data_IF_464315266594
#
_entry.id   IF_464315266594
#
_cell.length_a   1.000
_cell.length_b   1.000
_cell.length_c   1.000
_cell.angle_alpha   90.00
_cell.angle_beta   90.00
_cell.angle_gamma   90.00
#
_symmetry.space_group_name_H-M   'P 1'
#
loop_
_entity.id
_entity.type
_entity.pdbx_description
1 polymer ?
#
# COMPACT_ATOMS: atom_id res chain seq x y z
N UNK A 1 10.55 11.31 -26.44
CA UNK A 1 8.90 10.43 -25.71
C UNK A 1 8.32 10.97 -24.83
N UNK A 2 8.78 11.46 -23.39
CA UNK A 2 7.95 11.78 -22.41
C UNK A 2 7.49 13.60 -23.06
N UNK A 3 7.93 13.75 -23.57
CA UNK A 3 8.15 15.44 -24.11
C UNK A 3 7.02 15.14 -25.04
N UNK A 4 6.99 14.57 -25.56
CA UNK A 4 5.96 14.14 -27.11
C UNK A 4 4.23 13.83 -26.37
N UNK A 5 4.49 13.02 -25.28
CA UNK A 5 3.29 12.51 -24.57
C UNK A 5 2.54 13.64 -24.14
N UNK A 6 3.49 14.65 -23.04
CA UNK A 6 2.47 15.58 -22.71
C UNK A 6 2.09 16.61 -23.59
N UNK A 7 3.02 16.95 -24.72
CA UNK A 7 2.44 17.62 -25.97
C UNK A 7 1.06 17.36 -26.53
N UNK A 8 1.05 16.11 -26.73
CA UNK A 8 -0.45 15.14 -27.16
C UNK A 8 -1.22 14.71 -26.12
N UNK A 9 -0.86 14.92 -24.92
CA UNK A 9 -2.14 15.17 -23.76
C UNK A 9 -2.29 16.91 -23.70
N UNK A 10 -1.54 18.11 -24.09
CA UNK A 10 -1.86 19.28 -24.02
C UNK A 10 -1.94 19.67 -22.33
N UNK A 11 -0.43 19.08 -22.45
CA UNK A 11 0.07 19.38 -20.89
C UNK A 11 1.14 19.99 -20.75
N UNK A 12 1.57 21.44 -20.28
CA UNK A 12 2.97 22.22 -19.91
C UNK A 12 3.47 21.13 -19.41
N UNK A 13 4.73 21.65 -19.86
CA UNK A 13 6.04 21.13 -19.35
C UNK A 13 6.73 22.41 -18.98
N UNK A 14 8.02 22.26 -17.85
CA UNK A 14 8.54 23.20 -16.99
C UNK A 14 10.18 23.10 -18.17
N UNK A 15 11.17 23.89 -17.96
CA UNK A 15 12.45 24.14 -18.58
C UNK A 15 13.09 23.15 -19.14
N UNK A 16 12.70 22.08 -17.94
CA UNK A 16 13.23 20.87 -18.43
C UNK A 16 12.63 20.01 -19.14
N UNK A 17 11.65 19.84 -19.44
CA UNK A 17 10.87 19.14 -19.94
C UNK A 17 10.09 17.95 -18.82
N UNK A 18 9.81 18.47 -17.98
CA UNK A 18 8.62 17.43 -16.65
C UNK A 18 7.52 18.46 -16.76
N UNK A 19 6.80 17.87 -16.74
CA UNK A 19 5.12 18.10 -15.94
C UNK A 19 5.53 19.74 -15.32
N UNK A 20 5.14 21.13 -15.74
CA UNK A 20 4.53 22.13 -15.25
C UNK A 20 3.36 21.87 -14.00
N UNK A 21 3.78 21.55 -12.84
CA UNK A 21 2.65 21.64 -11.61
C UNK A 21 2.67 22.62 -11.22
N UNK A 22 1.20 23.09 -10.18
CA UNK A 22 0.62 24.11 -9.69
C UNK A 22 1.38 24.14 -8.48
N UNK A 23 2.02 25.56 -7.56
CA UNK A 23 2.12 25.86 -6.42
C UNK A 23 1.40 25.45 -5.66
N UNK A 24 1.58 24.47 -4.40
CA UNK A 24 0.77 24.21 -3.41
C UNK A 24 -0.25 22.64 -3.52
N UNK A 25 -0.15 22.69 -5.38
CA UNK A 25 -0.94 21.18 -6.07
C UNK A 25 -0.15 20.67 -6.49
N UNK A 26 0.74 19.58 -5.57
CA UNK A 26 1.87 19.64 -6.96
C UNK A 26 1.74 18.23 -7.74
N UNK A 27 0.61 17.75 -7.34
CA UNK A 27 0.63 16.63 -8.36
C UNK A 27 -1.07 17.25 -9.65
N UNK A 28 -1.22 18.75 -9.50
CA UNK A 28 -2.51 19.10 -10.62
C UNK A 28 -1.08 19.53 -11.74
N UNK A 29 -1.61 19.16 -12.85
CA UNK A 29 -1.51 19.36 -14.02
C UNK A 29 -1.68 20.49 -14.72
N UNK A 30 -1.39 21.24 -15.52
CA UNK A 30 -2.14 22.36 -16.44
C UNK A 30 -3.68 22.27 -17.15
N UNK A 31 -3.55 20.57 -17.14
CA UNK A 31 -5.04 20.11 -17.93
C UNK A 31 -6.13 19.44 -16.67
N UNK A 32 -6.91 20.37 -16.21
CA UNK A 32 -8.25 20.32 -15.12
C UNK A 32 -8.29 18.70 -15.50
N UNK A 33 -8.50 18.07 -14.39
CA UNK A 33 -8.87 16.49 -14.50
C UNK A 33 -7.41 15.35 -14.77
N UNK A 34 -6.43 15.83 -14.89
CA UNK A 34 -5.39 14.85 -15.34
C UNK A 34 -4.41 15.26 -14.18
N UNK A 35 -4.15 14.52 -13.87
CA UNK A 35 -3.00 14.27 -12.49
C UNK A 35 -1.63 13.70 -13.05
N UNK A 36 -0.44 14.12 -12.41
CA UNK A 36 0.89 13.69 -12.53
C UNK A 36 1.59 13.11 -11.13
N UNK A 37 2.64 11.67 -11.63
CA UNK A 37 3.09 11.56 -10.23
C UNK A 37 4.43 10.52 -10.97
N UNK A 38 5.31 10.37 -10.22
CA UNK A 38 6.26 10.03 -10.14
C UNK A 38 7.33 10.42 -10.87
N UNK A 39 8.47 9.63 -11.72
CA UNK A 39 9.47 10.52 -13.05
C UNK A 39 9.12 11.68 -13.84
N UNK A 40 7.82 11.60 -14.14
CA UNK A 40 7.32 12.74 -15.05
C UNK A 40 6.82 13.88 -14.30
N UNK A 41 7.14 14.71 -12.83
CA UNK A 41 7.51 15.52 -12.30
C UNK A 41 8.65 15.95 -11.92
N UNK A 42 9.27 15.10 -11.67
CA UNK A 42 10.88 15.27 -11.05
C UNK A 42 12.16 13.98 -11.12
N UNK A 43 13.41 14.08 -11.43
CA UNK A 43 13.68 12.90 -10.88
C UNK A 43 13.38 12.55 -9.24
N UNK A 44 12.96 10.83 -9.01
CA UNK A 44 12.43 10.67 -8.07
C UNK A 44 12.86 8.87 -7.84
N UNK A 45 12.44 8.55 -6.44
CA UNK A 45 12.57 7.31 -6.04
C UNK A 45 11.22 6.88 -6.30
N UNK A 46 11.41 5.21 -6.00
CA UNK A 46 10.29 4.52 -6.00
C UNK A 46 9.39 5.01 -4.82
N UNK A 47 9.93 5.36 -3.19
CA UNK A 47 8.70 5.46 -2.11
C UNK A 47 8.40 6.77 -2.70
N UNK A 48 8.74 7.52 -3.25
CA UNK A 48 8.25 9.45 -3.81
C UNK A 48 7.46 8.97 -4.63
N UNK A 49 7.93 7.97 -5.94
CA UNK A 49 6.55 8.15 -6.95
C UNK A 49 5.43 7.44 -6.31
N UNK A 50 5.44 6.57 -5.06
CA UNK A 50 4.04 5.85 -4.27
C UNK A 50 3.42 6.73 -3.84
N UNK A 51 4.06 8.17 -3.10
CA UNK A 51 3.50 8.95 -1.90
C UNK A 51 2.60 9.89 -3.45
N UNK A 52 3.32 10.33 -4.66
CA UNK A 52 2.34 11.14 -5.58
C UNK A 52 1.82 10.19 -6.24
N UNK A 53 1.57 8.82 -6.58
CA UNK A 53 0.95 7.81 -7.05
C UNK A 53 -0.43 7.72 -6.29
N UNK A 54 -0.48 7.90 -5.21
CA UNK A 54 -1.57 7.81 -3.69
C UNK A 54 -2.19 9.50 -3.65
N UNK A 55 -1.53 10.23 -3.89
CA UNK A 55 -2.23 11.82 -3.31
C UNK A 55 -3.12 12.29 -4.75
N UNK A 56 -2.56 11.58 -6.01
CA UNK A 56 -3.10 11.82 -7.44
C UNK A 56 -4.76 10.65 -8.14
N UNK A 57 -4.41 9.61 -7.55
CA UNK A 57 -5.58 8.74 -7.16
C UNK A 57 -6.37 9.06 -5.71
N UNK A 58 -6.19 9.83 -5.03
CA UNK A 58 -6.90 10.56 -3.64
C UNK A 58 -7.54 11.96 -4.99
N UNK A 59 -7.15 12.69 -5.37
CA UNK A 59 -7.61 13.82 -6.39
C UNK A 59 -8.35 13.36 -7.00
N UNK A 60 -8.27 12.33 -8.19
CA UNK A 60 -8.86 11.61 -8.43
C UNK A 60 -9.97 10.89 -8.07
N UNK A 61 -10.28 10.31 -7.01
CA UNK A 61 -11.61 9.88 -6.42
C UNK A 61 -12.38 11.13 -5.78
N UNK A 62 -11.61 12.43 -5.41
CA UNK A 62 -12.68 13.44 -5.27
C UNK A 62 -13.30 13.53 -6.36
N UNK A 63 -13.34 13.55 -7.50
CA UNK A 63 -13.63 14.01 -8.53
C UNK A 63 -15.03 13.41 -8.82
N UNK A 64 -14.41 11.72 -8.86
CA UNK A 64 -15.31 10.71 -8.84
C UNK A 64 -16.20 10.59 -7.83
N UNK A 65 -16.45 10.97 -7.15
CA UNK A 65 -17.18 10.55 -5.31
C UNK A 65 -18.63 10.15 -5.75
N UNK A 66 -19.17 10.89 -6.48
CA UNK A 66 -20.50 10.88 -6.73
C UNK A 66 -20.88 9.50 -7.71
N UNK A 67 -19.85 8.76 -8.67
CA UNK A 67 -19.77 7.89 -9.38
C UNK A 67 -19.31 6.54 -8.68
N UNK A 68 -18.84 6.59 -7.66
CA UNK A 68 -17.42 5.84 -7.36
C UNK A 68 -17.97 4.34 -7.64
N UNK A 69 -17.24 3.41 -7.60
CA UNK A 69 -17.69 2.03 -8.11
C UNK A 69 -18.46 2.01 -9.40
N UNK A 70 -19.09 2.40 -9.89
CA UNK A 70 -20.08 2.69 -11.23
C UNK A 70 -19.62 1.50 -12.12
N UNK A 71 -18.09 1.66 -12.63
CA UNK A 71 -17.81 0.75 -13.00
C UNK A 71 -16.77 -0.29 -12.70
N UNK A 72 -16.50 -0.06 -10.98
CA UNK A 72 -15.90 -1.16 -10.69
C UNK A 72 -16.14 -2.33 -11.12
N UNK A 73 -15.73 -3.77 -11.18
CA UNK A 73 -15.42 -5.18 -11.46
C UNK A 73 -14.83 -5.67 -10.11
N UNK A 74 -15.88 -6.53 -9.66
CA UNK A 74 -15.20 -7.89 -8.45
C UNK A 74 -14.47 -8.09 -9.51
N UNK A 75 -13.00 -8.85 -9.07
CA UNK A 75 -12.46 -9.95 -9.75
C UNK A 75 -13.15 -11.37 -9.22
N UNK A 76 -13.80 -12.02 -10.23
CA UNK A 76 -14.13 -13.43 -9.94
C UNK A 76 -13.22 -14.45 -10.29
N UNK A 77 -12.72 -15.19 -8.94
CA UNK A 77 -12.20 -16.65 -9.04
C UNK A 77 -13.08 -17.96 -9.46
N UNK A 78 -12.70 -19.11 -9.99
CA UNK A 78 -12.95 -20.33 -9.91
C UNK A 78 -13.73 -20.51 -8.85
N UNK A 79 -14.13 -21.67 -8.70
CA UNK A 79 -15.03 -22.00 -7.38
C UNK A 79 -13.52 -22.85 -6.81
N UNK A 80 -14.05 -22.65 -5.49
CA UNK A 80 -12.62 -23.47 -4.35
C UNK A 80 -12.75 -24.67 -4.65
N UNK A 81 -11.59 -25.59 -4.97
CA UNK A 81 -11.45 -26.92 -4.99
C UNK A 81 -11.24 -26.97 -3.05
N UNK A 82 -12.27 -27.97 -2.61
CA UNK A 82 -12.11 -28.57 -1.74
C UNK A 82 -10.99 -30.11 -1.47
N UNK A 83 -9.80 -29.54 -0.32
CA UNK A 83 -8.51 -30.41 -0.93
C UNK A 83 -7.97 -30.64 0.61
N UNK A 84 -9.41 -30.82 1.64
CA UNK A 84 -9.18 -31.47 3.31
C UNK A 84 -8.62 -32.59 3.26
N UNK A 85 -9.28 -33.57 2.65
CA UNK A 85 -8.85 -35.07 2.29
C UNK A 85 -7.54 -35.24 1.53
N UNK A 86 -6.89 -35.07 1.06
CA UNK A 86 -5.99 -34.91 0.23
C UNK A 86 -4.82 -35.00 0.60
N UNK A 87 -3.72 -35.78 0.52
CA UNK A 87 -2.63 -35.62 0.49
C UNK A 87 -1.68 -34.41 0.31
N UNK A 88 -0.93 -33.44 1.00
CA UNK A 88 -0.59 -32.82 0.89
C UNK A 88 0.24 -32.41 -0.42
N UNK A 89 0.29 -31.90 -1.11
CA UNK A 89 0.97 -31.58 -2.63
C UNK A 89 1.16 -30.13 -2.66
N UNK A 90 2.37 -29.88 -2.56
CA UNK A 90 3.44 -28.97 -2.44
C UNK A 90 3.81 -28.32 -3.84
N UNK A 91 3.38 -27.39 -4.38
CA UNK A 91 4.77 -26.17 -5.37
C UNK A 91 5.53 -25.22 -4.82
N UNK A 92 6.85 -25.24 -4.73
CA UNK A 92 7.12 -24.74 -4.17
C UNK A 92 8.24 -23.28 -5.19
N UNK A 93 8.29 -22.30 -5.13
CA UNK A 93 8.65 -21.23 -6.60
C UNK A 93 9.52 -20.75 -5.61
N UNK A 94 11.13 -20.58 -6.13
CA UNK A 94 11.93 -20.15 -6.01
C UNK A 94 12.56 -18.66 -6.42
N UNK A 95 12.49 -17.73 -5.84
CA UNK A 95 12.80 -16.23 -6.62
C UNK A 95 13.90 -15.91 -6.63
N UNK A 96 14.56 -15.73 -7.86
CA UNK A 96 16.34 -14.96 -8.08
C UNK A 96 16.05 -13.51 -7.36
N UNK A 97 15.00 -12.60 -7.84
CA UNK A 97 14.93 -11.08 -7.39
C UNK A 97 16.01 -10.02 -7.92
N UNK A 98 16.18 -10.84 -9.49
CA UNK A 98 17.22 -10.19 -9.93
C UNK A 98 18.56 -10.87 -9.05
N UNK A 99 19.38 -9.83 -8.69
CA UNK A 99 20.71 -10.09 -7.93
C UNK A 99 20.21 -9.92 -6.85
N UNK A 100 19.19 -9.92 -6.03
CA UNK A 100 19.22 -9.50 -4.88
C UNK A 100 18.81 -10.53 -3.70
N UNK A 101 18.91 -11.80 -4.70
CA UNK A 101 18.53 -13.05 -4.01
C UNK A 101 19.56 -13.96 -4.82
N UNK A 102 19.97 -14.37 -5.93
CA UNK A 102 20.67 -14.81 -7.05
C UNK A 102 21.88 -14.23 -6.71
N UNK A 103 22.55 -13.31 -6.18
CA UNK A 103 23.41 -12.36 -6.20
C UNK A 103 24.56 -12.51 -4.98
N UNK A 104 23.69 -13.11 -3.91
CA UNK A 104 24.30 -13.87 -2.58
C UNK A 104 23.64 -15.43 -2.50
N UNK A 105 22.96 -16.06 -2.67
CA UNK A 105 22.85 -17.86 -2.52
C UNK A 105 22.69 -18.72 -4.12
N UNK A 106 22.78 -19.47 -4.13
CA UNK A 106 22.24 -20.65 -5.43
C UNK A 106 20.85 -20.75 -5.03
N UNK A 107 19.80 -19.95 -5.91
CA UNK A 107 18.77 -20.14 -6.44
C UNK A 107 18.83 -21.57 -7.07
N UNK A 108 19.74 -22.19 -7.48
CA UNK A 108 18.90 -23.20 -8.56
C UNK A 108 19.43 -24.60 -7.85
N UNK A 109 20.17 -25.12 -6.48
CA UNK A 109 20.44 -25.97 -5.97
C UNK A 109 19.50 -25.78 -4.77
N UNK A 110 18.92 -24.38 -4.24
CA UNK A 110 18.02 -23.92 -3.33
C UNK A 110 16.34 -24.90 -4.02
N UNK A 111 16.01 -24.73 -5.43
CA UNK A 111 15.09 -25.53 -5.75
C UNK A 111 15.44 -26.75 -5.89
N UNK A 112 16.44 -27.37 -6.05
CA UNK A 112 16.84 -28.68 -6.50
C UNK A 112 16.31 -29.77 -5.07
N UNK A 113 17.04 -28.50 -4.11
CA UNK A 113 16.86 -29.29 -2.33
C UNK A 113 14.94 -29.38 -2.50
N UNK A 114 14.46 -28.60 -2.69
CA UNK A 114 13.06 -28.05 -2.19
C UNK A 114 12.16 -29.59 -3.03
N UNK A 115 12.68 -30.03 -4.24
CA UNK A 115 12.30 -31.21 -4.52
C UNK A 115 12.35 -32.74 -3.46
N UNK A 116 13.15 -32.90 -3.10
CA UNK A 116 13.69 -33.64 -2.32
C UNK A 116 12.50 -33.79 -0.93
N UNK A 117 12.05 -32.58 -0.46
CA UNK A 117 11.10 -32.25 0.73
C UNK A 117 10.00 -33.37 0.41
N UNK A 118 9.45 -33.82 1.68
CA UNK A 118 8.11 -34.12 1.35
C UNK A 118 7.43 -33.28 1.43
N UNK A 119 5.99 -33.86 0.45
CA UNK A 119 4.91 -33.51 -0.24
C UNK A 119 5.46 -32.63 -1.10
N UNK A 120 6.66 -32.66 -1.30
CA UNK A 120 6.71 -31.39 -2.64
C UNK A 120 6.46 -32.21 -3.81
N UNK A 121 5.33 -31.83 -5.09
CA UNK A 121 5.06 -32.12 -6.19
C UNK A 121 5.83 -31.71 -7.10
N UNK A 122 5.84 -30.35 -7.18
CA UNK A 122 6.84 -29.36 -8.05
C UNK A 122 7.85 -28.38 -7.26
N UNK A 123 8.51 -28.08 -7.88
CA UNK A 123 9.61 -26.93 -7.63
C UNK A 123 10.61 -26.80 -8.51
N UNK A 124 10.66 -25.13 -8.67
CA UNK A 124 11.24 -24.57 -9.84
C UNK A 124 11.45 -22.74 -9.67
N UNK A 125 12.34 -22.34 -10.47
CA UNK A 125 13.04 -21.39 -10.11
C UNK A 125 12.52 -19.66 -11.19
N UNK A 126 12.01 -19.20 -10.39
CA UNK A 126 11.78 -17.25 -11.30
C UNK A 126 12.35 -16.45 -11.17
N UNK A 127 12.80 -15.79 -11.94
CA UNK A 127 13.59 -14.57 -12.12
C UNK A 127 12.72 -13.50 -11.28
N UNK A 128 11.77 -12.92 -11.70
CA UNK A 128 10.62 -12.29 -10.70
C UNK A 128 9.67 -13.23 -10.04
N UNK A 129 8.96 -13.74 -9.50
CA UNK A 129 8.07 -14.53 -8.77
C UNK A 129 6.82 -13.44 -9.04
N UNK A 130 7.41 -12.17 -8.47
CA UNK A 130 6.23 -11.18 -8.87
C UNK A 130 5.79 -10.40 -9.75
N UNK A 131 6.13 -11.12 -10.70
CA UNK A 131 6.37 -10.36 -12.32
C UNK A 131 4.40 -11.06 -12.75
N UNK A 132 3.91 -9.84 -13.53
CA UNK A 132 2.40 -11.01 -14.08
C UNK A 132 2.73 -12.21 -14.72
N UNK A 133 3.90 -12.09 -15.81
CA UNK A 133 3.98 -13.68 -16.35
C UNK A 133 4.62 -14.76 -15.37
N UNK A 134 5.37 -14.49 -14.02
CA UNK A 134 5.44 -15.50 -13.25
C UNK A 134 4.23 -15.95 -12.36
N UNK A 135 3.16 -14.82 -12.12
CA UNK A 135 2.17 -15.33 -11.08
C UNK A 135 0.88 -16.05 -12.23
N UNK A 136 1.38 -15.87 -13.44
CA UNK A 136 0.13 -16.46 -14.25
C UNK A 136 0.63 -17.86 -14.10
N UNK A 137 2.06 -18.03 -14.58
CA UNK A 137 2.70 -19.76 -14.32
C UNK A 137 2.47 -20.02 -13.06
N UNK A 138 2.89 -19.45 -12.20
CA UNK A 138 2.32 -20.15 -10.59
C UNK A 138 0.81 -20.64 -10.85
N UNK A 139 -0.40 -19.95 -11.19
CA UNK A 139 -1.61 -20.33 -11.32
C UNK A 139 -1.87 -21.86 -12.28
N UNK A 140 -0.78 -21.55 -13.50
CA UNK A 140 -0.72 -22.55 -14.28
C UNK A 140 -0.42 -24.01 -13.87
N UNK A 141 0.69 -23.56 -12.90
CA UNK A 141 1.98 -25.18 -12.14
C UNK A 141 0.65 -25.54 -11.35
N UNK A 142 0.06 -24.48 -10.75
CA UNK A 142 -0.69 -25.19 -9.86
C UNK A 142 -2.06 -26.19 -10.12
N UNK A 143 -2.48 -25.97 -11.34
CA UNK A 143 -3.27 -26.63 -12.07
C UNK A 143 -2.90 -27.95 -12.80
N UNK A 144 -1.72 -27.68 -13.54
CA UNK A 144 -1.04 -28.97 -13.70
C UNK A 144 -0.77 -29.93 -13.11
N UNK A 145 0.06 -29.73 -11.75
CA UNK A 145 0.80 -30.41 -11.02
C UNK A 145 -0.60 -30.90 -10.00
N UNK A 146 -2.00 -30.92 -10.20
CA UNK A 146 -2.73 -30.98 -9.21
C UNK A 146 -2.43 -30.33 -7.51
N UNK A 147 -1.57 -29.18 -7.57
CA UNK A 147 -1.44 -28.95 -5.98
C UNK A 147 -2.40 -28.52 -5.47
N UNK A 148 -2.53 -28.44 -3.90
CA UNK A 148 -2.93 -28.43 -3.02
C UNK A 148 -2.55 -27.32 -2.32
N UNK A 149 -1.41 -26.95 -2.14
CA UNK A 149 -0.34 -26.11 -1.30
C UNK A 149 0.74 -25.33 -1.60
N UNK A 150 1.32 -24.00 -1.67
CA UNK A 150 2.08 -23.35 -2.54
C UNK A 150 3.17 -22.42 -1.36
N UNK A 151 3.99 -23.00 -1.86
CA UNK A 151 5.45 -22.08 -1.03
C UNK A 151 5.90 -20.97 -1.85
N UNK A 152 5.74 -19.80 -1.81
CA UNK A 152 6.92 -18.99 -2.44
C UNK A 152 8.09 -18.37 -1.79
N UNK A 153 9.38 -18.92 -2.33
CA UNK A 153 10.73 -18.48 -1.71
C UNK A 153 11.36 -17.40 -1.90
N UNK A 154 11.46 -16.24 -1.37
CA UNK A 154 11.41 -15.09 -2.27
C UNK A 154 11.40 -13.80 -0.69
N UNK A 155 10.73 -12.91 -0.68
CA UNK A 155 10.81 -11.21 0.12
C UNK A 155 10.35 -11.80 1.20
N UNK A 156 9.83 -10.57 1.77
CA UNK A 156 8.85 -10.46 3.21
C UNK A 156 7.45 -10.73 2.88
N UNK A 157 6.93 -11.58 3.38
CA UNK A 157 4.83 -11.56 3.23
C UNK A 157 4.40 -10.75 3.70
N UNK A 158 4.86 -9.53 4.07
CA UNK A 158 4.38 -7.93 4.33
C UNK A 158 4.38 -7.21 2.85
N UNK A 159 5.13 -7.61 1.98
CA UNK A 159 4.38 -6.44 0.96
C UNK A 159 4.12 -7.85 -0.54
N UNK A 160 3.72 -8.86 -0.72
CA UNK A 160 3.61 -9.80 -2.02
C UNK A 160 2.75 -11.08 -1.42
N UNK A 161 2.46 -11.19 -0.33
CA UNK A 161 1.87 -12.62 0.11
C UNK A 161 0.29 -11.99 -0.63
N UNK A 162 -0.36 -11.27 -0.49
CA UNK A 162 -1.76 -11.27 -1.03
C UNK A 162 -1.60 -11.49 -2.69
N UNK A 163 -0.38 -10.88 -3.07
CA UNK A 163 -0.35 -11.25 -4.63
C UNK A 163 -0.11 -12.69 -4.93
N UNK A 164 0.28 -13.27 -4.44
CA UNK A 164 0.61 -14.87 -4.30
C UNK A 164 -0.81 -15.92 -4.09
N UNK A 165 -1.24 -15.24 -3.01
CA UNK A 165 -2.80 -15.86 -2.65
C UNK A 165 -3.86 -15.64 -3.64
N UNK A 166 -3.69 -14.24 -4.43
CA UNK A 166 -4.93 -14.19 -5.31
C UNK A 166 -4.23 -15.06 -6.84
N UNK A 167 -3.18 -15.43 -6.88
CA UNK A 167 -2.69 -16.11 -7.86
C UNK A 167 -2.78 -17.65 -7.64
N UNK A 168 -3.11 -18.30 -6.53
CA UNK A 168 -3.35 -19.60 -5.76
C UNK A 168 -5.18 -19.63 -5.76
N UNK A 169 -6.09 -18.48 -5.61
CA UNK A 169 -7.32 -18.48 -6.01
C UNK A 169 -7.49 -18.48 -7.37
N UNK A 170 -6.50 -18.03 -7.95
CA UNK A 170 -6.99 -17.95 -9.57
C UNK A 170 -6.84 -19.66 -10.03
N UNK A 171 -6.09 -20.40 -9.09
CA UNK A 171 -5.83 -21.96 -9.43
C UNK A 171 -7.30 -23.01 -8.96
N UNK A 172 -8.37 -21.96 -8.15
CA UNK A 172 -9.03 -22.95 -7.27
C UNK A 172 -8.55 -22.94 -6.21
N UNK A 173 -7.45 -22.68 -5.25
CA UNK A 173 -7.08 -22.86 -4.23
C UNK A 173 -7.55 -21.55 -3.08
N UNK A 174 -7.75 -22.51 -1.92
CA UNK A 174 -8.25 -21.40 -1.11
C UNK A 174 -6.61 -20.65 -0.58
N UNK A 175 -6.73 -19.71 -0.44
CA UNK A 175 -5.48 -18.55 -0.12
C UNK A 175 -4.82 -18.62 0.78
N UNK A 176 -4.84 -19.72 1.67
CA UNK A 176 -4.79 -19.48 2.98
C UNK A 176 -4.08 -21.47 2.87
N UNK A 177 -3.37 -21.57 1.95
CA UNK A 177 -2.99 -22.93 1.62
C UNK A 177 -1.97 -22.21 0.87
N UNK A 178 -0.89 -21.19 1.26
CA UNK A 178 -0.06 -20.72 0.95
C UNK A 178 1.20 -20.12 2.28
N UNK A 179 2.30 -20.26 1.82
CA UNK A 179 3.64 -19.90 2.82
C UNK A 179 4.14 -19.35 1.74
N UNK A 180 5.13 -17.77 2.45
CA UNK A 180 6.27 -17.43 2.50
C UNK A 180 7.44 -17.63 3.02
N UNK A 181 8.52 -18.16 2.25
CA UNK A 181 9.71 -18.39 2.66
C UNK A 181 10.74 -17.04 2.15
N UNK A 182 11.12 -16.38 3.37
CA UNK A 182 11.39 -14.99 3.30
C UNK A 182 13.04 -15.38 3.58
N UNK A 183 13.13 -15.70 2.20
CA UNK A 183 14.98 -16.30 1.66
C UNK A 183 15.72 -14.53 1.42
N UNK A 184 15.25 -13.39 1.30
CA UNK A 184 15.61 -12.10 0.64
C UNK A 184 15.66 -11.33 2.02
N UNK A 185 15.35 -10.90 2.88
CA UNK A 185 15.53 -9.68 4.11
C UNK A 185 16.03 -10.70 5.29
N UNK A 186 15.44 -11.84 5.26
CA UNK A 186 16.42 -12.89 6.37
C UNK A 186 17.25 -13.64 5.99
N UNK A 187 17.58 -13.69 4.72
CA UNK A 187 18.44 -14.37 4.62
C UNK A 187 19.82 -13.78 4.10
N UNK A 188 19.00 -13.58 2.24
CA UNK A 188 20.38 -13.23 1.22
C UNK A 188 21.17 -11.60 1.56
N UNK A 189 19.99 -10.67 1.97
CA UNK A 189 20.41 -9.18 2.15
C UNK A 189 21.90 -9.17 3.49
N UNK A 190 21.37 -10.15 4.47
CA UNK A 190 21.94 -10.02 5.76
C UNK A 190 22.83 -11.08 5.67
N UNK A 191 23.17 -11.98 5.13
CA UNK A 191 24.17 -12.88 4.69
C UNK A 191 25.05 -13.17 3.65
N UNK A 192 24.73 -11.41 2.96
CA UNK A 192 25.47 -11.32 1.71
C UNK A 192 27.22 -11.67 1.13
N UNK A 193 27.81 -12.11 2.65
CA UNK A 193 29.21 -12.26 2.47
C UNK A 193 29.69 -13.64 2.73
N UNK A 194 28.61 -14.42 3.07
CA UNK A 194 28.68 -16.10 3.40
C UNK A 194 27.76 -16.60 2.27
N UNK A 195 27.92 -16.63 1.36
CA UNK A 195 27.43 -17.44 -0.27
C UNK A 195 26.88 -19.00 0.20
N UNK A 196 27.53 -19.76 1.29
CA UNK A 196 27.24 -20.73 1.20
C UNK A 196 26.57 -21.22 2.96
N UNK A 197 26.46 -20.19 3.64
CA UNK A 197 25.59 -20.01 4.51
C UNK A 197 24.34 -19.69 4.38
N UNK A 198 24.47 -18.62 3.21
CA UNK A 198 22.77 -18.24 2.58
C UNK A 198 22.01 -18.89 1.92
N UNK A 199 22.88 -19.93 1.52
CA UNK A 199 22.48 -20.91 0.57
C UNK A 199 21.96 -21.98 1.96
N UNK A 200 22.39 -22.19 2.27
CA UNK A 200 22.09 -23.29 3.57
C UNK A 200 20.53 -22.84 4.18
N UNK A 201 20.73 -21.82 4.91
CA UNK A 201 19.86 -21.21 5.09
C UNK A 201 18.58 -20.86 4.47
N UNK A 202 18.71 -20.36 3.52
CA UNK A 202 17.66 -20.38 2.44
C UNK A 202 16.57 -22.33 2.72
N UNK A 203 17.58 -23.34 2.12
CA UNK A 203 17.25 -24.65 1.86
C UNK A 203 16.50 -24.82 2.74
N UNK A 204 16.87 -24.48 4.77
CA UNK A 204 16.17 -24.81 5.87
C UNK A 204 14.76 -23.91 6.01
N UNK A 205 14.77 -22.80 5.41
CA UNK A 205 13.73 -21.86 5.49
C UNK A 205 12.79 -22.29 4.94
N UNK A 206 12.83 -22.80 3.11
CA UNK A 206 12.35 -23.51 2.55
C UNK A 206 11.41 -24.92 3.23
N UNK A 207 12.69 -25.68 4.01
CA UNK A 207 12.30 -26.61 4.67
C UNK A 207 10.94 -26.97 5.45
N UNK A 208 11.11 -25.47 6.24
CA UNK A 208 10.52 -25.15 7.56
C UNK A 208 9.24 -24.62 6.88
N UNK A 209 8.81 -24.02 5.93
CA UNK A 209 7.95 -23.43 5.20
C UNK A 209 6.88 -24.20 4.42
N UNK A 210 7.25 -25.62 4.16
CA UNK A 210 7.17 -26.48 3.67
C UNK A 210 6.55 -27.75 4.35
N UNK A 211 6.76 -27.50 5.39
CA UNK A 211 6.60 -28.78 6.68
C UNK A 211 5.28 -27.79 7.50
N UNK A 212 4.99 -26.55 7.29
CA UNK A 212 4.10 -25.32 8.24
C UNK A 212 3.03 -25.73 6.90
N UNK A 213 3.47 -25.34 5.78
CA UNK A 213 2.11 -25.61 4.49
C UNK A 213 1.19 -26.75 4.32
N UNK A 214 2.64 -27.79 5.04
CA UNK A 214 1.57 -29.46 4.69
C UNK A 214 0.66 -29.56 5.76
N UNK A 215 0.51 -28.78 6.77
CA UNK A 215 -0.32 -28.64 8.00
C UNK A 215 -1.70 -27.25 7.96
N UNK A 216 -1.46 -26.78 6.81
CA UNK A 216 -2.05 -26.12 6.86
C UNK A 216 -3.77 -26.04 6.44
N UNK A 217 -5.06 -25.34 6.91
CA UNK A 217 -6.32 -25.68 6.80
C UNK A 217 -6.76 -24.29 5.79
N UNK A 218 -7.82 -24.61 5.03
CA UNK A 218 -8.71 -23.76 4.43
C UNK A 218 -9.85 -22.90 5.78
N UNK A 219 -9.11 -21.47 5.42
CA UNK A 219 -9.78 -20.34 5.90
C UNK A 219 -10.16 -19.25 5.33
N UNK A 220 -11.07 -18.81 6.02
CA UNK A 220 -12.31 -17.86 5.53
C UNK A 220 -12.38 -16.61 6.16
N UNK A 221 -12.16 -15.57 5.10
CA UNK A 221 -12.72 -14.05 5.59
C UNK A 221 -14.07 -13.99 6.61
N UNK A 222 -14.03 -13.41 7.90
CA UNK A 222 -15.56 -12.31 8.54
C UNK A 222 -15.24 -11.60 7.94
N UNK A 223 -16.90 -11.36 7.25
CA UNK A 223 -17.25 -10.35 6.54
C UNK A 223 -17.97 -8.96 8.17
N UNK A 224 -17.24 -8.09 7.99
CA UNK A 224 -17.33 -6.85 9.30
C UNK A 224 -18.51 -5.49 8.82
N UNK A 225 -19.24 -5.23 9.47
CA UNK A 225 -19.52 -3.81 8.73
C UNK A 225 -18.20 -2.84 9.34
N UNK A 226 -17.86 -1.63 8.28
CA UNK A 226 -17.18 -0.80 8.18
C UNK A 226 -18.04 0.34 8.67
N UNK A 227 -17.16 1.13 10.09
CA UNK A 227 -16.76 2.94 9.97
C UNK A 227 -16.89 3.63 8.98
N UNK A 228 -17.46 4.17 8.04
CA UNK A 228 -17.33 5.49 7.13
C UNK A 228 -17.09 6.80 7.63
N UNK A 229 -15.91 6.45 8.73
CA UNK A 229 -15.34 7.85 8.79
C UNK A 229 -14.60 8.20 9.39
N UNK A 230 -13.47 9.51 9.61
CA UNK A 230 -11.83 8.91 9.63
C UNK A 230 -11.77 10.05 10.70
N UNK A 231 -10.37 9.75 11.39
CA UNK A 231 -10.12 10.44 12.54
C UNK A 231 -8.55 11.26 11.74
N UNK A 232 -8.45 12.11 12.00
CA UNK A 232 -7.03 12.87 11.34
C UNK A 232 -6.45 13.60 12.32
N UNK A 233 -5.35 13.64 12.84
CA UNK A 233 -4.86 13.69 14.27
C UNK A 233 -3.29 14.73 14.04
N UNK A 234 -3.98 16.07 13.97
CA UNK A 234 -2.97 17.25 13.82
C UNK A 234 -3.64 18.13 12.63
N UNK A 235 -3.25 19.40 12.96
CA UNK A 235 -4.30 20.10 12.28
C UNK A 235 -3.22 21.19 11.21
N UNK A 236 -2.27 20.72 11.06
CA UNK A 236 -1.35 21.22 10.19
C UNK A 236 -1.51 21.08 8.66
N UNK A 237 -0.37 21.69 8.02
CA UNK A 237 -1.00 21.55 5.82
C UNK A 237 -1.49 20.16 5.46
N UNK A 238 -0.99 19.11 6.20
CA UNK A 238 -0.99 17.46 5.84
C UNK A 238 -1.85 17.09 6.66
N UNK A 239 -2.72 17.59 7.70
CA UNK A 239 -3.79 16.71 8.22
C UNK A 239 -4.80 17.67 7.26
N UNK A 240 -4.98 18.78 7.48
CA UNK A 240 -5.90 19.83 7.31
C UNK A 240 -6.06 19.45 5.44
N UNK A 241 -5.14 18.77 4.70
CA UNK A 241 -5.04 18.57 2.93
C UNK A 241 -5.93 16.89 3.43
N UNK A 242 -5.55 16.16 4.42
CA UNK A 242 -6.10 15.01 4.03
C UNK A 242 -7.45 14.92 4.45
N UNK A 243 -7.99 15.88 5.87
CA UNK A 243 -9.38 15.98 6.00
C UNK A 243 -10.15 16.60 5.08
N UNK A 244 -9.56 17.72 4.36
CA UNK A 244 -10.29 18.01 3.19
C UNK A 244 -11.09 17.42 2.06
N UNK A 245 -9.79 16.24 1.50
CA UNK A 245 -9.86 15.47 0.83
C UNK A 245 -10.57 14.19 0.68
N UNK A 246 -10.64 13.61 1.92
CA UNK A 246 -11.70 13.03 2.02
C UNK A 246 -13.22 13.16 2.53
N UNK A 247 -13.21 14.19 3.07
CA UNK A 247 -14.83 14.94 3.34
C UNK A 247 -15.30 15.39 1.82
N UNK A 248 -13.99 16.09 0.72
CA UNK A 248 -14.62 16.05 -0.62
C UNK A 248 -15.43 14.45 -1.09
N UNK A 249 -14.32 13.48 -0.67
CA UNK A 249 -15.31 12.32 -1.07
C UNK A 249 -16.35 11.64 -0.70
N UNK A 250 -16.89 12.36 -0.10
CA UNK A 250 -18.02 12.23 0.72
C UNK A 250 -18.37 11.35 2.45
N UNK A 251 -16.62 11.71 3.32
CA UNK A 251 -16.58 10.72 4.11
C UNK A 251 -16.11 11.77 5.83
N UNK A 252 -17.61 11.54 6.52
CA UNK A 252 -16.99 12.61 7.51
C UNK A 252 -15.80 12.33 7.88
N UNK A 253 -15.15 13.39 8.48
CA UNK A 253 -13.68 13.43 9.22
C UNK A 253 -13.97 14.26 10.69
N UNK A 254 -13.35 13.33 11.86
CA UNK A 254 -13.15 14.15 12.93
C UNK A 254 -11.72 14.50 13.08
N UNK A 255 -11.38 16.38 12.94
CA UNK A 255 -10.16 16.64 12.98
C UNK A 255 -9.28 17.15 14.56
N UNK A 256 -8.69 16.55 14.66
CA UNK A 256 -7.97 16.55 15.99
C UNK A 256 -6.73 17.72 16.29
N UNK A 257 -6.94 19.20 16.65
CA UNK A 257 -5.58 20.02 16.88
C UNK A 257 -5.42 19.60 18.40
N UNK A 258 -4.27 20.17 18.66
CA UNK A 258 -3.85 19.53 20.40
C UNK A 258 -3.78 21.51 20.58
N UNK A 259 -3.95 22.39 19.91
CA UNK A 259 -3.28 24.02 20.14
C UNK A 259 -4.48 24.51 19.34
N UNK A 260 -5.29 25.92 19.85
CA UNK A 260 -6.46 26.79 19.94
C UNK A 260 -6.52 27.33 18.09
N UNK A 261 -5.33 26.63 17.36
CA UNK A 261 -5.53 27.46 16.22
C UNK A 261 -5.04 26.43 15.07
N UNK A 262 -5.44 26.20 13.87
CA UNK A 262 -4.85 25.20 12.79
C UNK A 262 -3.95 25.78 11.95
N UNK A 263 -3.15 25.27 11.33
CA UNK A 263 -2.17 25.98 10.75
C UNK A 263 -0.90 25.05 10.65
N UNK A 264 -0.96 24.46 11.64
CA UNK A 264 0.80 23.87 11.87
C UNK A 264 2.38 24.14 12.34
N UNK A 265 3.49 24.31 11.27
CA UNK A 265 4.67 24.57 11.42
C UNK A 265 4.34 26.09 10.69
N UNK A 266 3.60 25.79 9.18
CA UNK A 266 3.44 26.74 7.83
C UNK A 266 3.20 28.26 8.68
N UNK A 267 2.81 28.26 10.12
CA UNK A 267 2.32 29.58 10.75
C UNK A 267 3.54 30.60 10.78
N UNK A 268 4.73 29.93 11.15
CA UNK A 268 6.18 30.59 11.26
C UNK A 268 6.87 30.84 9.93
N UNK A 269 6.74 30.70 8.76
CA UNK A 269 7.23 30.99 7.51
C UNK A 269 6.89 32.26 7.03
N UNK A 270 8.24 32.89 6.87
CA UNK A 270 8.17 34.00 6.25
C UNK A 270 8.23 34.05 4.23
N UNK A 271 7.35 34.79 3.85
CA UNK A 271 7.24 34.64 2.47
C UNK A 271 8.35 35.48 2.06
N UNK A 272 8.94 34.83 0.83
CA UNK A 272 10.14 35.46 0.06
C UNK A 272 9.71 37.39 -0.47
N UNK A 273 10.17 38.24 -0.90
CA UNK A 273 9.59 39.56 -1.21
C UNK A 273 9.54 39.48 -2.82
N UNK A 274 9.56 37.59 -3.35
CA UNK A 274 9.35 37.76 -4.84
C UNK A 274 7.58 36.60 -4.44
N UNK A 275 7.34 36.36 -3.72
CA UNK A 275 6.02 35.92 -3.40
C UNK A 275 4.85 36.41 -4.09
N UNK A 276 4.43 35.85 -5.08
CA UNK A 276 2.76 36.11 -5.90
C UNK A 276 1.52 35.65 -5.04
N UNK A 277 0.78 35.95 -5.42
CA UNK A 277 -0.46 35.45 -4.42
C UNK A 277 -0.55 34.03 -4.71
N UNK A 278 -0.03 33.42 -5.69
CA UNK A 278 -0.47 32.18 -6.26
C UNK A 278 1.03 31.20 -5.15
N UNK A 279 1.79 31.62 -4.89
CA UNK A 279 2.87 31.33 -4.65
C UNK A 279 3.17 31.58 -3.10
N UNK A 280 2.22 32.53 -2.24
CA UNK A 280 2.58 33.21 -0.81
C UNK A 280 1.46 31.71 0.10
N UNK A 281 2.42 31.22 1.17
CA UNK A 281 1.91 30.40 1.05
C UNK A 281 1.27 30.32 3.00
N UNK A 282 0.87 31.97 3.18
CA UNK A 282 0.40 32.27 4.31
C UNK A 282 -1.46 32.70 3.92
N UNK A 283 -1.45 32.98 2.02
CA UNK A 283 -2.91 33.11 1.45
C UNK A 283 -3.19 31.41 1.17
N UNK A 284 -2.50 30.45 1.22
CA UNK A 284 -2.53 29.12 1.22
C UNK A 284 -3.14 28.40 2.25
N UNK A 285 -2.57 28.94 3.34
CA UNK A 285 -2.82 28.33 4.80
C UNK A 285 -4.24 28.93 5.04
N UNK A 286 -4.69 29.86 4.51
CA UNK A 286 -5.72 30.83 4.87
C UNK A 286 -6.88 30.84 4.49
N UNK A 287 -6.76 30.38 3.22
CA UNK A 287 -7.83 29.62 2.55
C UNK A 287 -8.12 27.99 2.65
N UNK A 288 -7.02 26.85 2.94
CA UNK A 288 -7.23 26.08 4.21
C UNK A 288 -7.67 25.70 5.03
N UNK A 289 -7.67 26.55 5.88
CA UNK A 289 -8.32 27.06 7.07
C UNK A 289 -10.20 27.41 6.81
N UNK A 290 -10.50 28.31 6.01
CA UNK A 290 -11.55 28.70 5.75
C UNK A 290 -12.31 27.36 5.45
N UNK A 291 -11.79 26.65 4.36
CA UNK A 291 -12.42 25.40 3.40
C UNK A 291 -12.78 24.60 4.66
N UNK A 292 -11.90 23.90 5.56
CA UNK A 292 -11.63 23.24 6.77
C UNK A 292 -13.08 23.38 7.93
N UNK A 293 -12.95 24.53 8.06
CA UNK A 293 -14.07 25.33 9.04
C UNK A 293 -15.66 25.32 8.39
N UNK A 294 -15.53 25.63 7.35
CA UNK A 294 -16.70 25.60 6.45
C UNK A 294 -17.68 24.54 6.32
N UNK A 295 -16.51 23.39 5.88
CA UNK A 295 -16.97 22.47 5.30
C UNK A 295 -17.52 21.61 6.73
N UNK A 296 -18.90 21.01 5.72
CA UNK A 296 -20.14 20.41 6.38
C UNK A 296 -19.91 18.79 7.05
N UNK A 297 -18.99 18.07 6.53
CA UNK A 297 -18.09 16.55 6.80
C UNK A 297 -17.21 16.60 7.73
N UNK A 298 -16.68 18.11 8.10
CA UNK A 298 -15.46 18.42 9.30
C UNK A 298 -15.85 18.94 10.59
N UNK A 299 -15.45 18.29 11.36
CA UNK A 299 -15.90 18.03 12.80
C UNK A 299 -14.23 18.85 13.38
N UNK A 300 -13.97 19.89 13.57
CA UNK A 300 -12.59 20.50 14.30
C UNK A 300 -12.66 20.60 15.36
N UNK A 301 -12.16 19.10 16.46
CA UNK A 301 -11.69 19.52 17.50
C UNK A 301 -10.33 20.28 18.21
N UNK A 302 -10.47 21.31 18.66
CA UNK A 302 -9.46 22.38 18.75
C UNK A 302 -9.03 22.20 20.42
N UNK A 303 -7.99 22.43 21.05
CA UNK A 303 -7.26 22.49 22.14
C UNK A 303 -7.81 20.97 22.32
N UNK A 304 -7.65 20.02 21.74
CA UNK A 304 -8.16 18.76 21.99
C UNK A 304 -6.87 17.61 21.76
N UNK A 305 -6.86 16.63 22.57
CA UNK A 305 -5.57 15.00 22.52
C UNK A 305 -6.57 14.33 21.76
N UNK A 306 -5.82 13.27 21.46
CA UNK A 306 -6.55 11.90 21.51
C UNK A 306 -5.25 11.04 22.44
N UNK A 307 -6.05 10.40 23.67
CA UNK A 307 -5.82 9.83 24.61
C UNK A 307 -4.99 8.11 24.56
N UNK A 308 -6.25 7.65 23.96
CA UNK A 308 -6.79 6.47 24.00
C UNK A 308 -7.23 5.99 22.35
N UNK A 309 -6.95 4.82 21.51
CA UNK A 309 -7.53 4.29 20.60
C UNK A 309 -7.56 2.83 20.81
N UNK A 310 -8.64 2.29 20.90
CA UNK A 310 -8.85 0.50 20.92
C UNK A 310 -10.05 0.03 19.64
N UNK A 311 -9.68 -1.04 19.51
CA UNK A 311 -10.51 -1.43 18.03
C UNK A 311 -9.38 -2.26 17.17
N UNK A 312 -9.78 -1.99 15.97
CA UNK A 312 -9.20 -2.96 14.36
C UNK A 312 -9.55 -2.16 12.96
N UNK A 313 -8.84 -2.21 12.35
CA UNK A 313 -8.91 -1.50 10.99
C UNK A 313 -10.38 -1.51 10.56
N UNK A 314 -10.74 -0.37 10.46
CA UNK A 314 -12.54 -0.29 9.87
C UNK A 314 -13.62 0.04 11.21
N UNK A 315 -13.15 -0.30 12.49
CA UNK A 315 -13.67 -0.07 13.48
C UNK A 315 -13.18 0.19 14.82
N UNK A 316 -12.70 1.81 14.60
CA UNK A 316 -12.04 1.97 15.64
C UNK A 316 -12.94 2.69 16.87
N UNK A 317 -12.26 3.24 17.92
CA UNK A 317 -12.74 4.15 18.97
C UNK A 317 -11.96 4.87 19.71
N UNK A 318 -11.71 5.98 19.64
CA UNK A 318 -10.46 6.94 19.86
C UNK A 318 -11.28 7.99 21.32
N UNK A 319 -10.59 8.17 21.85
CA UNK A 319 -11.16 8.63 23.31
C UNK A 319 -10.54 10.54 23.36
N UNK A 320 -11.26 11.34 22.66
CA UNK A 320 -10.58 12.67 22.94
C UNK A 320 -10.61 13.64 24.36
N UNK A 321 -9.76 14.01 24.93
CA UNK A 321 -9.81 14.78 25.85
C UNK A 321 -8.81 16.46 25.68
N UNK A 322 -10.00 17.25 26.10
CA UNK A 322 -9.69 18.82 25.74
C UNK A 322 -9.14 19.32 27.10
N UNK A 323 -8.33 20.34 26.63
CA UNK A 323 -7.82 21.42 27.36
C UNK A 323 -8.56 21.57 29.31
N UNK A 324 -9.65 21.28 28.81
CA UNK A 324 -10.70 21.58 30.19
C UNK A 324 -11.03 19.90 31.18
N UNK A 325 -10.38 18.56 30.60
CA UNK A 325 -10.02 17.26 31.12
C UNK A 325 -11.93 16.61 30.64
N UNK A 326 -12.36 17.61 29.86
CA UNK A 326 -13.53 17.00 29.15
C UNK A 326 -13.59 15.45 28.37
N UNK A 327 -14.25 14.81 28.15
CA UNK A 327 -13.55 13.30 26.95
C UNK A 327 -14.74 13.09 26.79
N UNK A 328 -14.50 12.87 25.26
CA UNK A 328 -15.57 12.18 24.16
C UNK A 328 -15.23 11.31 23.52
N UNK A 329 -15.93 10.20 22.94
CA UNK A 329 -15.13 9.35 22.25
C UNK A 329 -15.80 8.90 20.82
N UNK A 330 -14.98 9.08 20.01
CA UNK A 330 -15.12 8.92 18.36
C UNK A 330 -15.08 7.72 18.05
N UNK A 331 -15.84 7.29 17.01
CA UNK A 331 -15.71 6.31 16.37
C UNK A 331 -15.12 6.42 14.75
N UNK A 332 -14.84 6.02 14.35
CA UNK A 332 -14.04 5.76 12.70
C UNK A 332 -13.36 5.02 12.30
N UNK A 333 -13.18 4.35 10.79
CA UNK A 333 -12.83 3.62 10.29
C UNK A 333 -11.49 3.18 9.97
N UNK A 334 -11.11 4.83 9.98
CA UNK A 334 -9.75 5.16 9.71
C UNK A 334 -8.93 6.56 10.25
N UNK A 335 -7.61 6.28 10.67
CA UNK A 335 -6.92 7.21 11.63
C UNK A 335 -5.60 7.82 10.08
N UNK A 336 -5.73 9.61 10.34
CA UNK A 336 -4.84 9.59 9.65
C UNK A 336 -3.50 10.33 10.63
N UNK A 337 -2.47 10.41 10.98
CA UNK A 337 -1.26 10.78 11.79
C UNK A 337 -0.75 11.44 11.01
N UNK A 338 -0.80 13.29 11.50
CA UNK A 338 -0.38 13.97 10.51
C UNK A 338 0.32 15.17 11.94
N UNK A 339 0.99 14.73 12.84
CA UNK A 339 1.09 15.34 14.28
C UNK A 339 2.42 16.53 13.82
N UNK A 340 3.03 16.72 12.27
CA UNK A 340 4.31 17.14 12.11
C UNK A 340 4.28 18.70 12.90
#
# INVERSE_FOLDING_TARGET
KVRDLGGKLGIQLDDYGFCKTIPFRPLETSRAGVFAAGPFLEPKDIPESVVDASGAAANAEALLAQVRGALARHREYPPEREVKDEAPRVGVFVCHCGSNIAGYLDVKAVAEYAKTLPNVAHAETNLYTCSQDSIERITAQAKEHNLNRVVVASCTPRTHEPLFQDSIRAAGLNPYLFEMANIRNQCSWVHSRDWGAATHKAKELIRMSVARVSQLEPLYKVEMPLEHSALVIGGGIAGMNAALNLAEQGFPVHLVERSARLGGALKSTVNSQQSTVETDSGVYQRDLITRVNGHPLIHVHRETRVIETTGFVGNFASRLRNVKNEEQTVRHGAVIVATG
#
